data_IF_481925397475
#
_entry.id   IF_481925397475
#
_cell.length_a   1.000
_cell.length_b   1.000
_cell.length_c   1.000
_cell.angle_alpha   90.00
_cell.angle_beta   90.00
_cell.angle_gamma   90.00
#
_symmetry.space_group_name_H-M   'P 1'
#
loop_
_entity.id
_entity.type
_entity.pdbx_description
1 polymer ?
#
# COMPACT_ATOMS: atom_id res chain seq x y z
N UNK A 1 -49.53 34.02 13.96
CA UNK A 1 -50.67 32.91 14.24
C UNK A 1 -50.63 31.73 13.80
N UNK A 2 -50.22 30.10 14.58
CA UNK A 2 -49.95 29.00 14.41
C UNK A 2 -48.84 28.70 13.98
N UNK A 3 -48.29 27.28 14.79
CA UNK A 3 -47.40 26.82 14.02
C UNK A 3 -47.42 24.74 14.24
N UNK A 4 -46.45 24.07 14.06
CA UNK A 4 -45.63 23.17 12.77
C UNK A 4 -46.56 21.81 13.41
N UNK A 5 -46.21 21.22 11.81
CA UNK A 5 -47.02 19.67 11.87
C UNK A 5 -46.16 18.88 12.18
N UNK A 6 -46.12 17.66 12.61
CA UNK A 6 -44.78 17.19 13.35
C UNK A 6 -44.64 16.18 12.83
N UNK A 7 -43.44 15.63 13.20
CA UNK A 7 -42.71 14.14 12.85
C UNK A 7 -43.49 12.86 13.61
N UNK A 8 -43.83 12.08 12.82
CA UNK A 8 -44.40 10.96 13.21
C UNK A 8 -43.06 9.61 12.74
N UNK A 9 -42.74 8.89 13.91
CA UNK A 9 -42.01 8.05 13.65
C UNK A 9 -42.58 6.52 13.75
N UNK A 10 -42.09 5.14 12.44
CA UNK A 10 -42.65 4.23 12.83
C UNK A 10 -41.42 3.53 11.81
N UNK A 11 -40.63 2.34 12.32
CA UNK A 11 -39.93 1.90 11.56
C UNK A 11 -40.88 0.63 11.26
N UNK A 12 -41.34 -0.13 10.30
CA UNK A 12 -41.63 -1.87 10.48
C UNK A 12 -40.16 -2.72 10.13
N UNK A 13 -40.49 -3.62 11.50
CA UNK A 13 -39.71 -4.89 11.60
C UNK A 13 -39.60 -5.75 10.20
N UNK A 14 -38.27 -6.06 10.23
CA UNK A 14 -38.13 -7.84 9.31
C UNK A 14 -38.75 -8.56 9.73
N UNK A 15 -39.30 -9.78 8.63
CA UNK A 15 -39.99 -11.19 9.15
C UNK A 15 -38.75 -12.26 9.15
N UNK A 16 -38.73 -13.05 9.97
CA UNK A 16 -37.89 -13.98 9.82
C UNK A 16 -38.62 -15.55 9.32
N UNK A 17 -37.62 -16.01 8.87
CA UNK A 17 -37.58 -17.27 7.69
C UNK A 17 -37.03 -18.37 8.35
N UNK A 18 -38.19 -19.38 8.87
CA UNK A 18 -37.55 -20.73 9.58
C UNK A 18 -37.63 -21.75 8.12
N UNK A 19 -37.14 -22.34 7.98
CA UNK A 19 -36.86 -23.76 7.20
C UNK A 19 -36.18 -24.89 7.22
N UNK A 20 -37.02 -26.04 7.86
CA UNK A 20 -36.37 -27.33 8.17
C UNK A 20 -36.34 -28.19 6.67
N UNK A 21 -34.60 -28.97 6.64
CA UNK A 21 -35.26 -30.12 6.18
C UNK A 21 -33.61 -31.40 7.17
N UNK A 22 -34.44 -32.03 7.04
CA UNK A 22 -33.20 -33.59 7.33
C UNK A 22 -32.64 -34.50 6.53
N UNK A 23 -31.51 -34.89 6.68
CA UNK A 23 -31.33 -36.35 5.97
C UNK A 23 -30.37 -37.21 6.90
N UNK A 24 -30.99 -38.61 7.13
CA UNK A 24 -30.68 -39.55 7.54
C UNK A 24 -29.47 -39.92 6.36
N UNK A 25 -28.89 -41.19 7.35
CA UNK A 25 -27.80 -41.87 6.46
C UNK A 25 -26.46 -42.30 7.43
N UNK A 26 -26.77 -43.65 8.25
CA UNK A 26 -25.55 -44.11 8.58
C UNK A 26 -24.55 -44.76 7.69
N UNK A 27 -23.68 -45.32 8.54
CA UNK A 27 -22.78 -46.35 8.38
C UNK A 27 -21.46 -46.23 7.43
N UNK A 28 -20.21 -47.36 8.06
CA UNK A 28 -19.43 -47.54 8.93
C UNK A 28 -17.85 -48.25 8.57
N UNK A 29 -17.28 -48.15 9.61
CA UNK A 29 -16.10 -49.31 9.24
C UNK A 29 -14.79 -49.28 8.64
N UNK A 30 -13.60 -48.80 9.16
CA UNK A 30 -12.10 -49.62 9.49
C UNK A 30 -11.70 -50.19 7.91
N UNK A 31 -10.51 -49.50 7.76
CA UNK A 31 -9.26 -50.19 7.91
C UNK A 31 -7.42 -50.02 7.71
N UNK A 32 -6.45 -49.67 8.23
CA UNK A 32 -5.70 -49.89 7.85
C UNK A 32 -4.35 -48.38 7.21
N UNK A 33 -3.47 -48.72 8.77
CA UNK A 33 -1.94 -48.12 7.93
C UNK A 33 -1.55 -47.13 9.06
N UNK A 34 -0.82 -47.26 10.58
CA UNK A 34 -0.02 -46.01 10.78
C UNK A 34 1.31 -46.87 10.42
N UNK A 35 1.57 -46.30 9.83
CA UNK A 35 3.05 -46.19 9.36
C UNK A 35 3.64 -45.07 10.59
N UNK A 36 4.56 -45.14 11.12
CA UNK A 36 5.93 -44.75 12.04
C UNK A 36 6.68 -43.81 10.77
N UNK A 37 6.11 -42.41 10.83
CA UNK A 37 7.77 -41.76 10.09
C UNK A 37 8.29 -40.61 10.88
N UNK A 38 9.34 -40.64 11.31
CA UNK A 38 10.39 -39.93 11.98
C UNK A 38 9.85 -38.35 11.85
N UNK A 39 10.02 -37.50 12.51
CA UNK A 39 10.03 -36.12 12.74
C UNK A 39 11.69 -35.53 12.26
N UNK A 40 11.34 -34.64 11.27
CA UNK A 40 12.62 -34.28 10.96
C UNK A 40 13.06 -32.94 12.15
N UNK A 41 14.04 -33.01 12.83
CA UNK A 41 14.68 -32.20 14.12
C UNK A 41 14.43 -30.80 12.93
N UNK A 42 13.35 -30.12 13.25
CA UNK A 42 13.40 -28.68 12.60
C UNK A 42 13.68 -27.80 13.52
N UNK A 43 14.85 -27.45 14.17
CA UNK A 43 15.32 -25.93 14.69
C UNK A 43 14.82 -24.91 13.84
N UNK A 44 13.67 -24.35 14.01
CA UNK A 44 12.84 -23.65 13.65
C UNK A 44 13.57 -21.78 13.79
N UNK A 45 15.08 -21.98 12.71
CA UNK A 45 15.17 -20.44 12.80
C UNK A 45 14.10 -20.03 11.97
N UNK A 46 13.07 -19.04 12.71
CA UNK A 46 12.22 -18.55 11.30
C UNK A 46 13.22 -17.05 11.85
N UNK A 47 13.94 -17.14 10.55
CA UNK A 47 14.57 -15.91 9.78
C UNK A 47 13.52 -14.88 9.62
N UNK A 48 12.40 -14.12 9.61
CA UNK A 48 11.87 -14.03 8.84
C UNK A 48 12.07 -12.39 8.51
N UNK A 49 12.76 -13.27 6.91
CA UNK A 49 12.70 -11.80 6.22
C UNK A 49 11.39 -12.10 5.08
N UNK A 50 10.22 -11.20 5.17
CA UNK A 50 9.32 -11.23 4.22
C UNK A 50 10.06 -10.78 2.86
N UNK A 51 11.31 -11.02 2.59
CA UNK A 51 11.52 -10.70 1.67
C UNK A 51 10.63 -11.25 0.29
N UNK A 52 9.55 -11.72 -0.78
CA UNK A 52 9.35 -11.64 -1.60
C UNK A 52 10.65 -11.90 -2.48
N UNK A 53 11.19 -13.22 -2.71
CA UNK A 53 12.13 -13.73 -3.76
C UNK A 53 11.62 -13.47 -5.05
N UNK A 54 10.47 -12.72 -5.48
CA UNK A 54 10.58 -12.11 -7.07
C UNK A 54 9.82 -10.96 -6.83
N UNK A 55 10.24 -9.59 -7.30
CA UNK A 55 8.92 -8.74 -7.34
C UNK A 55 7.68 -9.30 -8.30
N UNK A 56 6.55 -8.94 -8.16
CA UNK A 56 5.71 -9.16 -8.66
C UNK A 56 6.41 -8.76 -10.93
N UNK A 57 5.28 -9.42 -11.64
CA UNK A 57 5.99 -8.65 -13.34
C UNK A 57 5.57 -7.64 -13.58
N UNK A 58 6.48 -6.83 -14.54
CA UNK A 58 6.31 -5.49 -14.53
C UNK A 58 4.84 -4.82 -15.24
N UNK A 59 4.81 -6.02 -16.39
CA UNK A 59 2.97 -6.17 -16.82
C UNK A 59 2.14 -5.93 -15.92
N UNK A 60 2.49 -6.99 -14.78
CA UNK A 60 0.82 -6.74 -13.91
C UNK A 60 0.75 -5.36 -13.29
N UNK A 61 1.83 -4.97 -12.87
CA UNK A 61 1.86 -3.57 -11.88
C UNK A 61 1.27 -2.31 -12.33
N UNK A 62 1.07 -2.27 -13.39
CA UNK A 62 -0.14 -1.18 -13.83
C UNK A 62 -1.77 -1.49 -13.51
N UNK A 63 -2.14 -3.46 -13.80
CA UNK A 63 -3.08 -3.45 -13.76
C UNK A 63 -3.28 -3.08 -11.73
N UNK A 64 -2.43 -3.31 -11.17
CA UNK A 64 -2.48 -3.53 -9.80
C UNK A 64 -2.65 -2.21 -9.17
N UNK A 65 -1.96 -1.33 -9.51
CA UNK A 65 -1.58 0.26 -9.54
C UNK A 65 -3.36 0.76 -9.87
N UNK A 66 -4.06 0.42 -11.19
CA UNK A 66 -5.14 0.72 -11.37
C UNK A 66 -6.37 0.02 -10.31
N UNK A 67 -6.21 -0.85 -9.97
CA UNK A 67 -7.15 -1.94 -8.77
C UNK A 67 -7.15 -0.99 -7.61
N UNK A 68 -5.90 -0.33 -7.19
CA UNK A 68 -5.89 0.04 -5.72
C UNK A 68 -5.81 1.62 -5.56
N UNK A 69 -6.57 2.11 -7.00
CA UNK A 69 -6.77 3.70 -7.37
C UNK A 69 -8.37 3.05 -6.98
N UNK A 70 -9.05 2.31 -7.88
CA UNK A 70 -10.31 2.24 -7.66
C UNK A 70 -10.85 1.86 -5.81
N UNK A 71 -10.13 0.68 -5.33
CA UNK A 71 -10.39 0.81 -4.59
C UNK A 71 -10.60 1.93 -2.97
N UNK A 72 -9.54 2.72 -3.39
CA UNK A 72 -9.39 4.42 -2.52
C UNK A 72 -10.78 5.28 -2.89
N UNK A 73 -11.34 5.06 -4.09
CA UNK A 73 -12.67 5.66 -4.99
C UNK A 73 -13.91 4.98 -3.78
N UNK A 74 -13.50 4.01 -3.55
CA UNK A 74 -14.93 3.49 -2.83
C UNK A 74 -15.34 3.37 -1.30
N UNK A 75 -13.68 3.37 -0.26
CA UNK A 75 -13.96 4.23 1.17
C UNK A 75 -12.61 4.21 1.47
N UNK A 76 -12.56 5.88 1.51
CA UNK A 76 -11.86 6.86 1.64
C UNK A 76 -11.31 6.58 3.02
N UNK A 77 -11.79 6.06 4.08
CA UNK A 77 -11.66 6.06 5.84
C UNK A 77 -10.48 4.60 5.42
N UNK A 78 -10.90 3.80 4.86
CA UNK A 78 -9.78 2.74 4.65
C UNK A 78 -8.54 2.66 4.13
N UNK A 79 -7.42 2.10 5.11
CA UNK A 79 -6.31 2.57 5.19
C UNK A 79 -5.50 1.13 4.41
N UNK A 80 -5.99 0.03 4.21
CA UNK A 80 -5.71 -1.22 3.47
C UNK A 80 -4.78 -1.29 2.03
N UNK A 81 -6.06 -0.30 0.94
CA UNK A 81 -5.44 -0.06 0.06
C UNK A 81 -4.11 1.31 0.04
N UNK A 82 -4.36 1.83 0.76
CA UNK A 82 -3.00 2.82 1.08
C UNK A 82 -1.43 1.85 1.62
N UNK A 83 -1.94 0.38 2.43
CA UNK A 83 -0.57 -0.24 2.48
C UNK A 83 -0.05 -0.89 1.50
N UNK A 84 -1.37 -1.23 0.76
CA UNK A 84 -1.29 -2.18 -0.16
C UNK A 84 -0.29 -1.10 -1.69
N UNK A 85 -0.50 -0.33 -1.73
CA UNK A 85 -0.05 0.79 -2.12
C UNK A 85 1.25 1.10 -2.33
N UNK A 86 1.70 1.11 -1.15
CA UNK A 86 2.93 1.52 -0.30
C UNK A 86 4.01 0.11 -0.74
N UNK A 87 3.33 -1.49 -0.92
CA UNK A 87 4.19 -2.67 -0.84
C UNK A 87 4.40 -2.76 -2.68
N UNK A 88 3.25 -1.95 -3.48
CA UNK A 88 3.34 -1.70 -4.85
C UNK A 88 4.88 -0.73 -5.19
N UNK A 89 4.98 0.01 -4.71
CA UNK A 89 6.05 0.64 -5.12
C UNK A 89 6.80 0.39 -4.50
N UNK A 90 7.32 -0.19 -3.86
CA UNK A 90 8.23 -1.74 -3.21
C UNK A 90 8.89 -2.66 -4.34
N UNK A 91 7.32 -3.24 -5.00
CA UNK A 91 7.49 -4.14 -6.00
C UNK A 91 9.01 -3.21 -7.22
N UNK A 92 7.89 -2.25 -7.46
CA UNK A 92 8.30 -1.20 -8.29
C UNK A 92 10.17 -0.91 -8.43
N UNK A 93 10.63 -0.72 -7.24
CA UNK A 93 11.79 -0.47 -7.13
C UNK A 93 12.54 -2.04 -6.87
N UNK A 94 12.00 -2.94 -6.16
CA UNK A 94 12.78 -4.26 -6.49
C UNK A 94 12.93 -4.54 -7.90
N UNK A 95 12.85 -4.10 -8.99
CA UNK A 95 13.04 -4.06 -10.27
C UNK A 95 14.17 -3.46 -10.50
N UNK A 96 14.36 -2.63 -10.00
CA UNK A 96 15.31 -1.48 -10.32
C UNK A 96 16.78 -2.27 -9.66
N UNK A 97 16.39 -2.63 -8.37
CA UNK A 97 17.66 -3.06 -7.80
C UNK A 97 17.90 -4.60 -8.30
N UNK A 98 17.04 -5.09 -8.91
CA UNK A 98 17.21 -6.23 -9.66
C UNK A 98 17.99 -6.32 -11.04
N UNK A 99 17.99 -5.58 -11.64
CA UNK A 99 18.18 -4.98 -12.96
C UNK A 99 19.72 -4.54 -12.46
N UNK A 100 19.80 -3.85 -11.40
CA UNK A 100 21.38 -3.08 -11.45
C UNK A 100 23.02 -4.07 -11.43
N UNK A 101 23.68 -3.36 -12.20
CA UNK A 101 25.03 -3.72 -13.33
C UNK A 101 24.14 -4.75 -14.13
N UNK A 102 23.54 -4.93 -14.62
CA UNK A 102 23.28 -5.39 -16.03
C UNK A 102 22.62 -4.94 -16.76
N UNK A 103 22.61 -4.98 -18.28
CA UNK A 103 22.49 -4.46 -19.82
C UNK A 103 20.68 -3.92 -19.55
N UNK A 104 19.97 -4.54 -18.46
CA UNK A 104 19.04 -4.08 -18.18
C UNK A 104 18.33 -2.55 -17.48
N UNK A 105 19.67 -2.37 -16.80
CA UNK A 105 19.50 -1.24 -15.65
C UNK A 105 18.64 0.13 -15.87
N UNK A 106 19.25 0.43 -17.62
CA UNK A 106 18.85 1.60 -17.99
C UNK A 106 17.14 1.60 -18.39
N UNK A 107 16.58 0.04 -18.73
CA UNK A 107 15.58 0.23 -18.54
C UNK A 107 14.66 0.14 -17.59
N UNK A 108 15.11 -0.72 -16.93
CA UNK A 108 14.08 -0.47 -15.67
C UNK A 108 14.14 0.61 -15.07
N UNK A 109 15.47 1.85 -15.30
CA UNK A 109 14.99 3.22 -14.51
C UNK A 109 13.80 4.06 -15.02
N UNK A 110 13.92 3.62 -16.45
CA UNK A 110 13.07 4.44 -17.48
C UNK A 110 11.91 3.96 -17.11
N UNK A 111 11.41 2.74 -16.62
CA UNK A 111 10.13 2.30 -16.65
C UNK A 111 9.32 2.98 -15.19
N UNK A 112 10.49 2.51 -13.67
CA UNK A 112 10.30 3.14 -12.80
C UNK A 112 9.94 4.73 -12.67
N UNK A 113 10.52 5.45 -13.77
CA UNK A 113 10.23 6.65 -13.52
C UNK A 113 9.14 7.67 -14.28
N UNK A 114 8.72 7.00 -15.20
CA UNK A 114 7.35 6.45 -15.68
C UNK A 114 6.17 5.98 -14.76
N UNK A 115 6.42 4.73 -13.93
CA UNK A 115 5.51 4.64 -12.80
C UNK A 115 5.66 5.93 -11.72
N UNK A 116 6.75 6.37 -11.07
CA UNK A 116 6.29 7.50 -10.32
C UNK A 116 6.18 8.88 -10.55
N UNK A 117 6.25 8.66 -12.21
CA UNK A 117 6.00 10.24 -12.40
C UNK A 117 4.31 10.20 -12.63
N UNK A 118 3.97 9.03 -13.12
CA UNK A 118 2.66 8.87 -13.33
C UNK A 118 1.54 8.82 -11.91
N UNK A 119 2.21 7.95 -11.00
CA UNK A 119 1.84 7.83 -9.83
C UNK A 119 1.45 9.28 -8.74
N UNK A 120 2.45 10.02 -9.03
CA UNK A 120 3.02 11.31 -8.29
C UNK A 120 1.46 12.39 -8.78
N UNK A 121 1.60 12.25 -10.35
CA UNK A 121 0.39 13.23 -10.96
C UNK A 121 -0.78 12.86 -10.66
N UNK A 122 -1.07 11.54 -10.72
CA UNK A 122 -2.64 10.96 -9.98
C UNK A 122 -3.05 11.66 -8.42
N UNK A 123 -2.11 11.40 -7.50
CA UNK A 123 -2.12 11.67 -6.52
C UNK A 123 -2.50 13.38 -6.06
N UNK A 124 -1.24 13.97 -7.06
CA UNK A 124 -2.16 15.52 -6.83
C UNK A 124 -3.12 15.95 -7.80
N UNK A 125 -3.71 15.35 -9.00
CA UNK A 125 -4.87 15.68 -9.97
C UNK A 125 -6.28 15.20 -9.13
N UNK A 126 -6.40 13.45 -9.00
CA UNK A 126 -7.56 13.03 -8.26
C UNK A 126 -7.90 13.08 -6.97
N UNK A 127 -6.75 13.29 -6.19
CA UNK A 127 -6.35 13.22 -4.19
C UNK A 127 -6.42 14.53 -3.74
N UNK A 128 -5.12 15.23 -3.99
CA UNK A 128 -5.10 16.18 -3.14
C UNK A 128 -5.86 17.46 -3.99
N UNK A 129 -5.97 17.36 -5.04
CA UNK A 129 -7.02 18.64 -5.86
C UNK A 129 -8.17 18.45 -4.68
N UNK A 130 -8.60 17.24 -4.83
CA UNK A 130 -10.07 17.63 -4.05
C UNK A 130 -9.95 18.08 -2.40
N UNK A 131 -9.01 17.24 -1.42
CA UNK A 131 -8.83 17.13 -0.41
C UNK A 131 -7.08 17.13 -0.08
N UNK A 132 -6.59 18.70 -0.17
CA UNK A 132 -5.42 18.85 0.09
C UNK A 132 -4.95 18.32 0.93
N UNK A 133 -5.24 18.01 2.56
CA UNK A 133 -4.81 18.04 3.56
C UNK A 133 -4.97 16.39 3.73
N UNK A 134 -5.59 15.76 2.71
CA UNK A 134 -5.67 14.13 3.16
C UNK A 134 -4.32 13.40 3.36
N UNK A 135 -4.63 12.80 4.51
CA UNK A 135 -2.99 12.34 5.21
C UNK A 135 -2.48 11.44 4.28
N UNK A 136 -3.22 10.12 3.93
CA UNK A 136 -2.91 8.91 3.27
C UNK A 136 -2.24 9.70 1.54
N UNK A 137 -2.87 10.19 0.68
CA UNK A 137 -2.50 11.06 -0.25
C UNK A 137 -0.97 11.82 -0.27
N UNK A 138 -1.26 12.24 0.66
CA UNK A 138 0.05 13.86 0.93
C UNK A 138 1.40 12.37 1.76
N UNK A 139 1.06 11.70 2.10
CA UNK A 139 2.21 10.66 2.90
C UNK A 139 2.96 9.92 1.69
N UNK A 140 2.21 9.54 0.45
CA UNK A 140 2.89 8.78 -0.14
C UNK A 140 3.24 9.16 -1.14
N UNK A 141 2.36 10.56 -1.87
CA UNK A 141 3.15 11.86 -2.85
C UNK A 141 4.71 12.19 -1.67
N UNK A 142 4.77 12.48 -0.58
CA UNK A 142 6.18 12.49 0.01
C UNK A 142 7.28 11.56 -0.33
N UNK A 143 6.68 10.86 -0.07
CA UNK A 143 7.51 9.30 -0.41
C UNK A 143 7.92 9.04 -2.24
N UNK A 144 7.03 9.04 -2.83
CA UNK A 144 7.27 9.16 -4.15
C UNK A 144 8.47 10.49 -4.44
N UNK A 145 8.32 11.60 -3.60
CA UNK A 145 9.11 12.57 -4.51
C UNK A 145 10.43 12.22 -4.05
N UNK A 146 10.48 11.54 -2.78
CA UNK A 146 11.45 11.23 -2.27
C UNK A 146 12.51 10.27 -3.03
N UNK A 147 12.18 9.49 -2.93
CA UNK A 147 11.91 7.86 -4.23
C UNK A 147 12.43 8.85 -5.68
N UNK A 148 11.84 9.46 -6.04
CA UNK A 148 11.99 10.25 -7.37
C UNK A 148 14.01 10.96 -7.30
N UNK A 149 13.69 12.06 -6.62
CA UNK A 149 14.64 12.58 -5.89
C UNK A 149 16.14 11.84 -5.40
N UNK A 150 16.12 10.98 -4.78
CA UNK A 150 17.14 10.12 -4.62
C UNK A 150 17.68 9.40 -5.50
N UNK A 151 17.04 8.74 -6.43
CA UNK A 151 16.94 8.02 -7.46
C UNK A 151 17.53 8.57 -8.75
N UNK A 152 17.61 10.70 -8.37
CA UNK A 152 17.74 11.30 -9.99
C UNK A 152 16.71 10.80 -10.84
N UNK A 153 15.26 10.50 -10.86
CA UNK A 153 14.24 10.01 -11.83
C UNK A 153 13.53 11.12 -11.36
N UNK A 154 13.91 12.43 -11.65
CA UNK A 154 13.26 13.39 -11.60
C UNK A 154 12.39 13.69 -13.06
N UNK A 155 12.08 13.36 -13.90
CA UNK A 155 11.40 13.78 -15.26
C UNK A 155 12.28 15.36 -16.07
N UNK A 156 12.96 15.07 -15.79
CA UNK A 156 14.29 16.69 -16.37
C UNK A 156 13.98 17.59 -14.94
N UNK A 157 13.26 17.59 -13.71
CA UNK A 157 13.12 18.63 -12.60
C UNK A 157 14.37 18.16 -12.02
N UNK A 158 14.86 19.58 -10.97
CA UNK A 158 16.21 19.30 -10.14
C UNK A 158 15.92 18.87 -9.21
N UNK A 159 16.76 17.32 -9.08
CA UNK A 159 16.61 16.65 -7.33
C UNK A 159 16.13 17.66 -6.36
N UNK A 160 16.78 18.21 -5.52
CA UNK A 160 16.99 19.45 -4.87
C UNK A 160 15.51 20.24 -4.66
N UNK A 161 14.78 20.69 -5.69
CA UNK A 161 13.68 20.90 -6.23
C UNK A 161 12.25 20.03 -5.18
N UNK A 162 12.57 18.68 -6.26
CA UNK A 162 11.91 17.65 -5.46
C UNK A 162 12.16 17.16 -4.06
N UNK A 163 13.08 16.71 -3.74
CA UNK A 163 13.40 16.86 -2.02
C UNK A 163 12.92 17.82 -1.36
N UNK A 164 12.65 19.55 -1.52
CA UNK A 164 12.13 20.29 -1.35
C UNK A 164 10.63 20.51 -0.87
N UNK A 165 10.30 20.03 -1.82
CA UNK A 165 8.16 19.48 -2.21
C UNK A 165 8.27 18.53 -1.00
N UNK A 166 8.85 17.10 -1.02
CA UNK A 166 8.94 15.82 0.12
C UNK A 166 9.15 16.05 1.43
N UNK A 167 10.27 17.33 1.97
CA UNK A 167 10.45 17.90 2.87
C UNK A 167 8.86 19.05 3.41
N UNK A 168 8.57 19.71 2.46
CA UNK A 168 7.52 20.40 2.70
C UNK A 168 6.38 19.75 2.95
N UNK A 169 5.65 18.51 2.38
CA UNK A 169 4.84 17.54 2.92
C UNK A 169 5.15 16.94 3.97
N UNK A 170 5.77 16.22 4.66
CA UNK A 170 6.55 15.47 5.57
C UNK A 170 6.36 16.86 6.53
N UNK A 171 6.63 17.98 6.91
CA UNK A 171 6.33 19.25 7.66
C UNK A 171 5.06 19.55 7.61
N UNK A 172 4.12 19.53 6.58
CA UNK A 172 2.73 19.88 6.47
C UNK A 172 1.72 18.20 7.49
N UNK A 173 2.68 16.80 7.51
CA UNK A 173 2.27 16.12 8.00
C UNK A 173 2.27 15.89 9.78
N UNK A 174 3.29 16.64 9.71
CA UNK A 174 3.36 16.48 11.23
C UNK A 174 2.10 17.52 12.06
N UNK A 175 1.74 18.53 11.35
CA UNK A 175 0.58 19.02 11.63
C UNK A 175 -0.62 18.73 11.45
N UNK A 176 -1.05 17.87 10.73
CA UNK A 176 -2.30 17.05 10.04
C UNK A 176 -2.32 15.73 11.00
N UNK A 177 -0.84 14.94 11.21
CA UNK A 177 -1.32 14.01 12.30
C UNK A 177 -0.30 13.67 13.16
N UNK A 178 -0.67 14.73 14.23
CA UNK A 178 0.34 14.79 15.62
C UNK A 178 0.93 13.55 16.40
N UNK A 179 0.02 12.86 16.44
CA UNK A 179 0.33 11.18 17.00
C UNK A 179 1.47 10.55 16.11
N UNK A 180 1.74 11.08 14.50
CA UNK A 180 2.81 10.42 14.15
C UNK A 180 3.81 11.09 13.59
N UNK A 181 3.87 12.81 14.79
CA UNK A 181 4.98 13.37 14.17
C UNK A 181 6.47 13.28 14.29
N UNK A 182 6.84 12.31 15.58
CA UNK A 182 8.03 11.49 15.22
C UNK A 182 8.46 10.62 14.22
N UNK A 183 7.37 10.16 14.00
CA UNK A 183 7.77 9.11 11.99
C UNK A 183 8.50 10.49 11.10
N UNK A 184 7.65 11.26 10.89
CA UNK A 184 7.48 11.90 9.92
C UNK A 184 8.95 13.14 9.55
N UNK A 185 8.82 13.38 11.40
CA UNK A 185 10.42 13.98 11.45
C UNK A 185 11.45 13.02 10.79
N UNK A 186 11.86 11.80 11.88
CA UNK A 186 12.67 10.93 11.01
C UNK A 186 12.67 10.65 9.86
N UNK A 187 11.33 10.87 9.02
CA UNK A 187 11.73 10.86 7.34
C UNK A 187 12.40 11.70 6.76
N UNK A 188 12.31 13.08 7.36
CA UNK A 188 12.72 14.49 7.30
C UNK A 188 14.09 14.36 7.46
N UNK A 189 14.28 13.72 8.32
CA UNK A 189 16.07 13.69 8.90
C UNK A 189 16.41 12.09 8.16
N UNK A 190 15.66 11.58 7.06
CA UNK A 190 16.40 10.66 6.51
C UNK A 190 16.64 9.06 7.05
N UNK A 191 16.08 9.14 8.34
CA UNK A 191 16.06 7.80 9.35
C UNK A 191 14.97 6.80 9.25
N UNK A 192 13.97 7.22 8.44
CA UNK A 192 12.63 6.60 7.91
C UNK A 192 12.97 6.03 6.38
N UNK A 193 13.39 4.96 6.28
CA UNK A 193 13.61 4.17 5.35
C UNK A 193 12.09 3.91 5.01
N UNK A 194 11.30 4.01 4.31
CA UNK A 194 9.82 3.51 4.34
C UNK A 194 9.71 2.77 2.73
N UNK A 195 10.56 3.28 1.89
CA UNK A 195 10.71 2.78 0.53
C UNK A 195 11.81 2.80 -0.19
N UNK A 196 13.13 2.97 0.26
CA UNK A 196 14.20 3.06 0.04
C UNK A 196 15.33 2.29 0.96
N UNK A 197 14.87 0.94 1.96
CA UNK A 197 15.88 0.39 2.30
C UNK A 197 16.85 -0.12 1.55
N UNK A 198 16.53 -0.23 0.06
CA UNK A 198 17.71 -0.69 -1.06
C UNK A 198 19.31 0.26 -1.00
N UNK A 199 18.60 1.05 -1.13
CA UNK A 199 19.84 2.16 -1.66
C UNK A 199 20.93 2.54 -0.72
N UNK A 200 21.06 1.55 0.80
CA UNK A 200 22.19 1.49 1.14
C UNK A 200 22.18 3.17 2.33
N UNK A 201 22.44 2.70 3.59
CA UNK A 201 23.06 4.05 4.18
C UNK A 201 24.10 4.69 3.78
N UNK A 202 24.18 5.94 3.56
CA UNK A 202 25.32 6.37 3.19
C UNK A 202 25.65 6.91 4.02
#
# INVERSE_FOLDING_TARGET
>A
GEAPGAYDGSLPSQPAASGQAEGAGAQAASTSGRQQQAAPDTAGGFAGSATQATPIPVEVLDEEYDMVHQAFATDARDQSPWMYYRWLVGNSLAHLESARGTEGEEAARTVLEGVLAREVSRLQDDHLAAEPDAKWPLLTLARLKEAQARLGLCGGRDSEEVAAEARGAYSRLMALDPMRAGYYKDALEGKAFVVVSALGTV
#
